data_IF_907672373871
#
_entry.id   IF_907672373871
#
_cell.length_a   1.000
_cell.length_b   1.000
_cell.length_c   1.000
_cell.angle_alpha   90.00
_cell.angle_beta   90.00
_cell.angle_gamma   90.00
#
_symmetry.space_group_name_H-M   'P 1'
#
loop_
_entity.id
_entity.type
_entity.pdbx_description
1 polymer ?
#
# COMPACT_ATOMS: atom_id res chain seq x y z
N UNK A 1 -10.42 0.91 15.24
CA UNK A 1 -11.19 1.91 13.94
C UNK A 1 -10.25 2.61 13.23
N UNK A 2 -8.93 3.45 13.96
CA UNK A 2 -8.07 4.05 12.97
C UNK A 2 -6.98 3.07 12.27
N UNK A 3 -6.55 2.49 12.49
CA UNK A 3 -5.92 1.40 11.61
C UNK A 3 -7.06 0.53 10.50
N UNK A 4 -7.94 0.68 10.78
CA UNK A 4 -9.25 -0.17 9.15
C UNK A 4 -9.55 0.91 8.45
N UNK A 5 -9.25 2.10 8.57
CA UNK A 5 -9.34 3.61 7.99
C UNK A 5 -8.34 3.78 7.13
N UNK A 6 -6.87 3.37 7.21
CA UNK A 6 -5.80 3.80 6.72
C UNK A 6 -5.43 2.99 5.63
N UNK A 7 -5.47 1.79 5.50
CA UNK A 7 -5.37 1.09 4.60
C UNK A 7 -5.97 1.00 3.17
N UNK A 8 -7.72 1.68 3.15
CA UNK A 8 -8.02 1.95 2.31
C UNK A 8 -8.11 2.99 1.35
N UNK A 9 -7.37 3.96 2.27
CA UNK A 9 -6.86 5.00 1.14
C UNK A 9 -5.95 4.94 -0.18
N UNK A 10 -4.96 3.01 0.55
CA UNK A 10 -3.98 2.93 -0.43
C UNK A 10 -3.93 2.33 -1.29
N UNK A 11 -5.42 1.75 -1.12
CA UNK A 11 -6.00 0.54 -2.68
C UNK A 11 -6.45 1.67 -3.66
N UNK A 12 -7.13 2.72 -3.87
CA UNK A 12 -7.62 4.05 -4.59
C UNK A 12 -6.54 4.14 -5.69
N UNK A 13 -5.61 4.09 -5.08
CA UNK A 13 -4.25 4.71 -5.93
C UNK A 13 -3.81 3.58 -6.67
N UNK A 14 -4.44 2.45 -6.76
CA UNK A 14 -3.61 1.15 -7.74
C UNK A 14 -4.78 1.50 -9.48
N UNK A 15 -6.15 1.43 -8.86
CA UNK A 15 -7.02 1.47 -9.84
C UNK A 15 -7.30 2.47 -10.98
N UNK A 16 -6.16 4.11 -10.38
CA UNK A 16 -6.46 5.00 -11.62
C UNK A 16 -5.51 5.21 -12.54
N UNK A 17 -4.07 3.93 -13.17
CA UNK A 17 -3.58 4.31 -13.93
C UNK A 17 -4.20 3.68 -15.58
N UNK A 18 -5.32 3.03 -15.43
CA UNK A 18 -6.05 2.88 -16.71
C UNK A 18 -7.33 3.56 -17.26
N UNK A 19 -7.53 5.27 -16.90
CA UNK A 19 -8.09 5.90 -17.94
C UNK A 19 -7.67 6.66 -18.67
N UNK A 20 -8.14 6.92 -19.65
CA UNK A 20 -7.69 7.42 -21.07
C UNK A 20 -8.46 8.87 -20.48
N UNK A 21 -7.28 9.91 -20.98
CA UNK A 21 -7.54 10.97 -20.38
C UNK A 21 -8.49 12.50 -21.16
N UNK A 22 -9.63 11.39 -21.75
CA UNK A 22 -10.51 12.22 -22.87
C UNK A 22 -11.75 12.12 -22.28
N UNK A 23 -12.48 11.66 -21.31
CA UNK A 23 -13.78 11.37 -20.92
C UNK A 23 -13.68 11.60 -19.23
N UNK A 24 -14.12 12.20 -17.99
CA UNK A 24 -15.56 12.16 -18.00
C UNK A 24 -15.84 13.75 -17.22
N UNK A 25 -16.88 14.68 -18.27
CA UNK A 25 -17.69 15.44 -17.17
C UNK A 25 -18.80 14.75 -16.86
N UNK A 26 -18.74 13.90 -15.97
CA UNK A 26 -19.96 13.56 -15.52
C UNK A 26 -19.90 12.77 -13.93
N UNK A 27 -20.28 13.12 -12.87
CA UNK A 27 -20.28 12.95 -11.32
C UNK A 27 -18.80 12.75 -10.87
N UNK A 28 -18.62 14.03 -10.56
CA UNK A 28 -17.30 14.08 -9.28
C UNK A 28 -17.95 12.92 -7.95
N UNK A 29 -18.18 12.15 -7.97
CA UNK A 29 -18.48 11.53 -6.90
C UNK A 29 -17.26 11.89 -5.49
N UNK A 30 -17.73 12.75 -5.00
CA UNK A 30 -16.42 12.99 -4.10
C UNK A 30 -15.71 11.65 -2.82
N UNK A 31 -14.47 11.71 -3.71
CA UNK A 31 -13.86 10.54 -3.30
C UNK A 31 -13.58 10.25 -1.94
N UNK A 32 -14.35 9.39 -1.35
CA UNK A 32 -14.56 9.29 0.10
C UNK A 32 -13.48 8.72 1.08
N UNK A 33 -12.76 10.08 2.03
CA UNK A 33 -11.77 9.80 2.55
C UNK A 33 -12.18 8.88 3.91
N UNK A 34 -12.98 8.32 3.86
CA UNK A 34 -13.60 7.24 4.63
C UNK A 34 -13.65 8.50 6.74
N UNK A 35 -13.26 9.39 6.41
CA UNK A 35 -12.96 10.09 7.82
C UNK A 35 -13.21 11.44 7.30
N UNK A 36 -13.62 12.72 8.13
CA UNK A 36 -13.69 13.76 8.41
C UNK A 36 -12.59 14.27 9.61
N UNK A 37 -11.94 13.01 10.53
CA UNK A 37 -10.81 13.85 11.73
C UNK A 37 -9.72 13.88 10.89
N UNK A 38 -8.60 14.89 11.52
CA UNK A 38 -7.25 14.83 10.86
C UNK A 38 -6.68 13.78 11.63
N UNK A 39 -6.07 13.33 10.79
CA UNK A 39 -5.15 12.10 10.55
C UNK A 39 -3.56 11.85 9.70
N UNK A 40 -2.69 11.90 10.68
CA UNK A 40 -1.47 11.53 10.25
C UNK A 40 -0.70 9.96 9.77
N UNK A 41 -0.11 9.59 8.31
CA UNK A 41 -0.33 7.97 8.41
C UNK A 41 1.23 8.26 8.09
N UNK A 42 2.04 7.25 8.34
CA UNK A 42 3.19 6.92 7.70
C UNK A 42 3.47 6.02 7.24
N UNK A 43 3.89 5.58 5.52
CA UNK A 43 4.08 4.97 4.89
C UNK A 43 5.42 5.02 4.80
N UNK A 44 6.35 4.03 4.23
CA UNK A 44 7.50 3.57 4.14
C UNK A 44 7.43 3.28 2.74
N UNK A 45 8.41 3.71 2.13
CA UNK A 45 9.18 3.00 0.62
C UNK A 45 9.98 2.99 -0.07
N UNK A 46 10.39 2.03 -0.86
CA UNK A 46 12.04 1.91 -1.41
C UNK A 46 12.76 3.44 -2.15
N UNK A 47 14.05 3.07 -2.25
CA UNK A 47 14.71 4.20 -2.58
C UNK A 47 14.98 4.00 -4.36
N UNK A 48 14.85 2.75 -4.56
CA UNK A 48 15.25 2.20 -6.11
C UNK A 48 14.88 2.74 -7.44
N UNK A 49 16.08 3.07 -8.33
CA UNK A 49 15.07 4.14 -9.32
C UNK A 49 14.36 5.47 -8.84
N UNK A 50 13.44 5.48 -9.17
CA UNK A 50 11.78 6.59 -9.06
C UNK A 50 11.19 6.32 -8.23
N UNK A 51 11.27 4.76 -7.38
CA UNK A 51 10.26 4.64 -6.28
C UNK A 51 9.77 5.79 -5.26
N UNK A 52 10.82 6.00 -4.81
CA UNK A 52 10.66 7.26 -3.44
C UNK A 52 9.58 8.59 -3.90
N UNK A 53 10.45 9.17 -5.33
CA UNK A 53 9.41 10.22 -5.96
C UNK A 53 7.76 9.49 -6.60
N UNK A 54 7.51 8.20 -7.08
CA UNK A 54 6.32 7.74 -7.43
C UNK A 54 5.72 7.95 -6.18
N UNK A 55 5.85 7.39 -4.97
CA UNK A 55 5.32 7.43 -3.44
C UNK A 55 5.26 8.87 -2.91
N UNK A 56 6.04 9.65 -3.29
CA UNK A 56 5.39 11.13 -3.02
C UNK A 56 4.33 11.64 -3.54
N UNK A 57 4.58 11.54 -4.80
CA UNK A 57 3.52 11.78 -5.57
C UNK A 57 2.10 11.69 -5.90
N UNK A 58 2.39 10.11 -5.70
CA UNK A 58 1.04 9.67 -5.41
C UNK A 58 0.18 9.99 -3.39
N UNK A 59 1.14 10.27 -2.76
CA UNK A 59 0.68 10.68 -1.28
C UNK A 59 0.82 12.30 -1.54
N UNK A 60 0.63 13.19 -2.17
CA UNK A 60 0.26 14.44 -2.52
C UNK A 60 -0.89 14.39 -3.37
N UNK A 61 -0.97 13.54 -4.48
CA UNK A 61 -2.53 13.13 -5.20
C UNK A 61 -3.37 12.79 -4.10
N UNK A 62 -3.53 12.07 -3.54
CA UNK A 62 -4.26 11.36 -2.20
C UNK A 62 -4.25 12.59 -1.68
N UNK A 63 -3.66 13.28 -0.95
CA UNK A 63 -3.46 14.77 0.54
C UNK A 63 -4.59 15.75 -0.11
N UNK A 64 -4.30 16.13 -1.82
CA UNK A 64 -5.16 16.73 -2.80
C UNK A 64 -6.83 15.93 -2.84
N UNK A 65 -6.53 15.17 -2.26
CA UNK A 65 -8.49 14.20 -2.30
C UNK A 65 -8.85 14.34 -1.31
N UNK A 66 -8.15 14.08 0.10
CA UNK A 66 -8.33 13.74 1.43
C UNK A 66 -7.77 15.03 2.18
N UNK A 67 -8.06 16.02 2.44
CA UNK A 67 -7.01 17.39 3.06
C UNK A 67 -7.38 17.32 4.26
N UNK A 68 -8.18 16.06 4.98
CA UNK A 68 -7.96 16.21 6.75
C UNK A 68 -7.26 14.83 6.85
N UNK A 69 -6.25 13.84 5.80
CA UNK A 69 -5.39 12.72 6.46
C UNK A 69 -3.91 13.68 5.77
N UNK A 70 -2.72 13.56 6.26
CA UNK A 70 -1.18 13.66 6.01
C UNK A 70 -0.65 12.54 5.79
N UNK A 71 -0.62 12.69 4.92
CA UNK A 71 0.86 11.07 4.57
C UNK A 71 2.41 11.56 4.50
N UNK A 72 2.77 11.01 5.80
CA UNK A 72 4.63 11.15 5.80
C UNK A 72 5.19 10.13 5.34
N UNK A 73 5.95 10.08 4.41
CA UNK A 73 6.52 8.94 3.42
C UNK A 73 8.14 9.20 3.71
N UNK A 74 8.34 8.26 4.46
CA UNK A 74 9.74 7.59 5.32
C UNK A 74 10.67 6.79 4.32
N UNK A 75 11.66 6.51 4.79
CA UNK A 75 12.61 5.16 3.88
C UNK A 75 13.18 3.99 4.74
N UNK A 76 13.00 3.13 3.72
CA UNK A 76 13.80 1.89 3.90
C UNK A 76 15.23 1.59 3.16
N UNK A 77 16.28 0.91 4.26
CA UNK A 77 17.48 0.58 3.28
C UNK A 77 17.16 -0.56 2.43
N UNK A 78 17.80 0.23 1.32
CA UNK A 78 18.16 -0.66 -0.05
C UNK A 78 18.13 -1.92 -0.09
N UNK A 79 18.86 -2.56 0.94
CA UNK A 79 19.03 -4.00 1.10
C UNK A 79 17.84 -4.79 1.52
N UNK A 80 17.43 -5.73 1.15
CA UNK A 80 16.41 -6.95 1.28
C UNK A 80 16.45 -7.10 2.39
N UNK A 81 17.52 -7.85 3.10
CA UNK A 81 17.91 -8.32 4.40
C UNK A 81 18.27 -7.52 5.33
N UNK A 82 18.23 -6.13 4.98
CA UNK A 82 18.66 -5.17 5.86
C UNK A 82 17.23 -4.91 6.59
N UNK A 83 16.05 -4.09 5.39
CA UNK A 83 15.00 -4.03 5.70
C UNK A 83 14.42 -4.93 6.23
N UNK A 84 14.34 -6.47 6.02
CA UNK A 84 13.88 -7.80 6.90
C UNK A 84 13.69 -7.68 8.43
N UNK A 85 15.02 -7.10 8.80
CA UNK A 85 16.12 -6.82 10.33
C UNK A 85 15.19 -6.12 10.69
N UNK A 86 15.10 -4.54 9.70
CA UNK A 86 14.71 -3.28 10.71
C UNK A 86 12.91 -3.99 10.88
N UNK A 87 12.37 -4.23 10.32
CA UNK A 87 10.87 -4.81 9.61
C UNK A 87 10.62 -5.82 11.35
N UNK A 88 11.18 -6.68 11.22
CA UNK A 88 11.25 -7.49 12.56
C UNK A 88 11.44 -6.28 13.92
N UNK A 89 12.33 -5.80 14.07
CA UNK A 89 12.43 -5.41 15.37
C UNK A 89 11.02 -4.07 15.25
N UNK A 90 10.98 -3.45 14.40
CA UNK A 90 9.27 -2.76 14.61
C UNK A 90 8.28 -3.69 14.72
N UNK A 91 8.22 -4.37 14.35
CA UNK A 91 6.93 -5.18 15.05
C UNK A 91 6.86 -5.97 16.07
N UNK A 92 7.98 -6.24 16.36
CA UNK A 92 8.84 -7.28 18.12
C UNK A 92 8.44 -5.66 18.27
N UNK A 93 8.89 -4.50 18.57
CA UNK A 93 9.02 -3.41 19.44
C UNK A 93 7.58 -3.08 19.64
N UNK A 94 6.25 -3.60 18.78
CA UNK A 94 4.86 -3.22 18.68
C UNK A 94 5.21 -1.80 18.35
N UNK A 95 5.84 -1.41 17.63
CA UNK A 95 5.95 0.02 17.43
C UNK A 95 4.86 0.56 16.09
N UNK A 96 4.37 1.94 16.36
CA UNK A 96 3.17 2.69 15.72
C UNK A 96 4.34 3.41 14.77
N UNK A 97 5.40 3.30 14.53
CA UNK A 97 6.57 4.54 13.68
C UNK A 97 6.16 4.60 12.06
N UNK A 98 5.38 3.57 11.78
CA UNK A 98 4.96 3.13 10.27
C UNK A 98 3.30 2.85 10.28
N UNK A 99 2.95 3.13 9.88
CA UNK A 99 1.48 2.47 9.50
C UNK A 99 1.32 1.54 8.46
N UNK A 100 2.01 2.07 7.26
CA UNK A 100 1.87 1.48 5.95
C UNK A 100 3.31 0.73 5.26
N UNK A 101 3.43 -0.39 5.45
CA UNK A 101 4.41 -0.73 5.13
C UNK A 101 4.64 -1.53 3.67
N UNK A 102 5.74 -0.91 2.37
CA UNK A 102 5.81 -1.97 1.58
C UNK A 102 6.67 -3.20 1.99
N UNK A 103 6.23 -4.49 2.42
CA UNK A 103 6.42 -6.20 2.26
C UNK A 103 6.98 -6.55 0.76
N UNK A 104 7.91 -7.45 1.10
CA UNK A 104 8.46 -8.24 -0.34
C UNK A 104 7.60 -9.65 -0.18
N UNK A 105 7.13 -10.09 -1.79
CA UNK A 105 6.56 -11.18 -2.12
C UNK A 105 6.85 -12.44 -1.42
N UNK A 106 7.72 -12.43 -0.69
CA UNK A 106 8.41 -13.64 0.22
C UNK A 106 7.88 -12.91 1.82
N UNK A 107 7.70 -12.03 1.95
CA UNK A 107 7.25 -12.29 3.48
C UNK A 107 5.81 -11.99 4.06
N UNK A 108 4.93 -12.26 3.24
CA UNK A 108 3.04 -12.30 3.82
C UNK A 108 3.31 -13.18 5.24
N UNK A 109 3.90 -14.45 5.56
CA UNK A 109 3.82 -15.22 5.70
C UNK A 109 4.77 -15.04 6.87
N UNK A 110 5.32 -14.47 7.09
CA UNK A 110 6.35 -13.51 8.19
C UNK A 110 6.05 -12.97 8.93
N UNK A 111 4.88 -11.95 8.56
CA UNK A 111 4.78 -10.58 8.88
C UNK A 111 2.84 -10.83 9.26
N UNK A 112 2.52 -12.22 8.84
CA UNK A 112 0.73 -11.98 8.73
C UNK A 112 0.36 -11.85 10.19
N UNK A 113 1.06 -12.23 11.43
CA UNK A 113 0.62 -11.89 13.16
C UNK A 113 0.57 -10.47 13.12
N UNK A 114 1.20 -9.55 12.91
CA UNK A 114 1.33 -8.46 12.88
C UNK A 114 0.22 -7.21 12.03
N UNK A 115 -0.32 -7.88 10.72
CA UNK A 115 -0.85 -7.23 9.52
C UNK A 115 -2.29 -7.50 10.02
N UNK A 116 -2.92 -6.82 9.20
CA UNK A 116 -4.36 -6.10 9.43
C UNK A 116 -5.18 -7.52 8.21
N UNK A 117 -5.88 -8.15 9.08
CA UNK A 117 -6.84 -9.12 7.52
C UNK A 117 -7.89 -7.57 6.67
N UNK A 118 -7.01 -7.49 5.54
CA UNK A 118 -7.70 -7.05 4.45
C UNK A 118 -9.29 -6.90 3.99
N UNK A 119 -9.12 -8.91 4.35
CA UNK A 119 -10.95 -9.03 4.01
C UNK A 119 -11.62 -8.31 4.46
N UNK A 120 -11.58 -7.43 5.74
CA UNK A 120 -12.70 -6.83 6.28
C UNK A 120 -12.63 -5.10 6.00
N UNK A 121 -11.63 -4.74 5.30
CA UNK A 121 -12.29 -3.33 4.64
C UNK A 121 -12.22 -3.65 2.82
N UNK A 122 -11.63 -4.39 2.01
CA UNK A 122 -11.47 -4.33 0.81
C UNK A 122 -12.48 -5.15 0.37
N UNK A 123 -13.14 -4.68 -0.72
CA UNK A 123 -14.49 -5.32 -1.58
C UNK A 123 -13.88 -6.04 -2.37
N UNK A 124 -14.52 -7.54 -2.33
CA UNK A 124 -14.28 -8.32 -3.56
C UNK A 124 -13.81 -7.72 -4.93
N UNK A 125 -14.75 -6.93 -5.58
CA UNK A 125 -14.61 -6.59 -6.71
C UNK A 125 -13.45 -6.23 -6.73
N UNK A 126 -12.62 -5.18 -5.41
CA UNK A 126 -11.27 -4.75 -5.91
C UNK A 126 -10.63 -5.85 -5.75
N UNK A 127 -10.21 -7.07 -4.73
CA UNK A 127 -9.90 -8.30 -4.88
C UNK A 127 -9.19 -8.90 -6.04
N UNK A 128 -10.95 -8.55 -6.65
CA UNK A 128 -10.73 -9.37 -7.90
C UNK A 128 -9.99 -8.92 -8.90
N UNK A 129 -9.81 -7.42 -8.87
CA UNK A 129 -9.28 -6.76 -9.89
C UNK A 129 -7.80 -6.65 -9.95
N UNK A 130 -7.11 -7.43 -8.95
CA UNK A 130 -5.69 -7.53 -8.61
C UNK A 130 -5.27 -9.64 -9.54
N UNK A 131 -4.41 -9.63 -10.02
CA UNK A 131 -3.67 -10.77 -10.49
C UNK A 131 -4.00 -12.13 -9.39
N UNK A 132 -4.59 -12.89 -9.57
CA UNK A 132 -5.32 -14.15 -8.52
C UNK A 132 -4.32 -14.53 -7.91
N UNK A 133 -2.74 -14.80 -8.42
CA UNK A 133 -1.88 -15.50 -7.94
C UNK A 133 -1.54 -14.37 -6.86
N UNK A 134 -1.27 -13.62 -7.01
CA UNK A 134 -0.94 -12.33 -5.94
C UNK A 134 -1.63 -12.21 -4.90
N UNK A 135 -2.91 -12.60 -4.76
CA UNK A 135 -3.57 -12.43 -3.91
C UNK A 135 -3.85 -13.59 -2.99
N UNK A 136 -3.51 -14.67 -3.63
CA UNK A 136 -3.40 -15.92 -3.04
C UNK A 136 -1.91 -16.24 -2.10
N UNK A 137 -0.86 -15.95 -3.25
CA UNK A 137 -0.02 -15.38 -2.19
C UNK A 137 0.56 -14.41 -0.70
N UNK A 138 -0.51 -13.36 -0.72
CA UNK A 138 -0.53 -12.75 0.44
C UNK A 138 -2.38 -12.82 1.38
N UNK A 139 -2.21 -14.14 0.93
CA UNK A 139 -3.72 -14.65 1.93
C UNK A 139 -3.04 -16.14 2.64
N UNK A 140 -2.94 -15.66 3.88
CA UNK A 140 -2.19 -16.21 4.88
C UNK A 140 -3.32 -16.67 6.01
N UNK A 141 -3.39 -18.08 6.12
CA UNK A 141 -4.63 -18.86 6.92
C UNK A 141 -5.81 -18.07 6.77
N UNK A 142 -6.47 -17.59 5.44
CA UNK A 142 -7.60 -17.17 4.99
C UNK A 142 -7.92 -15.82 5.26
N UNK A 143 -6.56 -14.94 6.00
CA UNK A 143 -6.37 -13.56 5.81
C UNK A 143 -5.95 -12.89 4.83
N UNK A 144 -6.30 -11.97 4.00
CA UNK A 144 -5.43 -11.10 3.27
C UNK A 144 -5.01 -10.15 3.70
N UNK A 145 -2.97 -10.41 3.91
CA UNK A 145 -2.28 -9.99 4.59
C UNK A 145 -1.94 -8.85 3.78
N UNK A 146 -1.63 -8.74 2.78
CA UNK A 146 -1.41 -7.65 2.19
C UNK A 146 -2.14 -7.11 0.69
N UNK A 147 -2.00 -6.33 -0.28
CA UNK A 147 -2.14 -6.33 -1.11
C UNK A 147 -1.38 -6.33 -2.41
N UNK A 148 -1.44 -6.43 -3.80
CA UNK A 148 -0.16 -5.99 -4.30
C UNK A 148 -0.57 -4.27 -5.07
N UNK A 149 1.58 -4.43 -4.52
CA UNK A 149 1.77 -3.07 -5.24
C UNK A 149 1.97 -3.17 -6.53
N UNK A 150 3.08 -3.83 -6.85
CA UNK A 150 4.21 -4.12 -8.25
C UNK A 150 4.34 -5.81 -8.15
N UNK A 151 4.82 -5.98 -9.15
CA UNK A 151 5.09 -7.41 -9.25
C UNK A 151 6.38 -7.04 -10.39
N UNK A 152 7.54 -7.52 -9.90
CA UNK A 152 8.97 -7.67 -10.71
C UNK A 152 8.99 -9.31 -11.27
N UNK A 153 9.60 -8.99 -12.47
CA UNK A 153 10.12 -10.64 -13.16
C UNK A 153 11.37 -10.78 -13.80
N UNK A 154 12.26 -11.62 -13.90
CA UNK A 154 13.60 -11.66 -13.77
C UNK A 154 13.80 -11.46 -15.27
N UNK A 155 14.48 -10.61 -16.27
CA UNK A 155 14.70 -10.03 -17.45
C UNK A 155 16.42 -10.15 -17.73
N UNK A 156 16.35 -10.52 -18.98
CA UNK A 156 17.37 -10.51 -19.90
C UNK A 156 18.13 -9.47 -20.36
N UNK A 157 18.85 -8.83 -20.62
CA UNK A 157 18.86 -7.90 -20.99
C UNK A 157 19.85 -7.48 -22.07
N UNK A 158 20.24 -7.47 -23.65
CA UNK A 158 21.14 -7.67 -24.45
C UNK A 158 21.20 -6.25 -25.67
N UNK A 159 22.06 -6.03 -25.75
CA UNK A 159 22.55 -4.69 -26.74
C UNK A 159 22.48 -5.75 -28.00
#
# INVERSE_FOLDING_TARGET
>A
MLKKLLVFALVAVVAFAIIPRGVVAQDAAAFDCRTEEEVTVTVIAGTVGNELDAVKALADDFMALCPNITVEVTTRPQDSTETLGQYQQFFDAQSGEIDIYQIDVIWPGIFAEHLLDLNEYVSQETVDSFVASNIVNNTVDGRLVALPWFTGVGMLYYR
#
